data_IF_149834059109
#
_entry.id   IF_149834059109
#
_cell.length_a   1.000
_cell.length_b   1.000
_cell.length_c   1.000
_cell.angle_alpha   90.00
_cell.angle_beta   90.00
_cell.angle_gamma   90.00
#
_symmetry.space_group_name_H-M   'P 1'
#
loop_
_entity.id
_entity.type
_entity.pdbx_description
1 polymer ?
#
# COMPACT_ATOMS: atom_id res chain seq x y z
N UNK A 1 20.82 11.87 -3.06
CA UNK A 1 20.65 11.88 -1.68
C UNK A 1 19.69 13.07 -1.25
N UNK A 2 20.42 13.99 -1.39
CA UNK A 2 20.10 15.52 -1.11
C UNK A 2 18.68 15.87 -1.90
N UNK A 3 18.85 15.63 -3.03
CA UNK A 3 17.03 15.81 -4.00
C UNK A 3 16.33 14.96 -3.16
N UNK A 4 16.58 13.44 -2.98
CA UNK A 4 15.70 13.07 -2.17
C UNK A 4 14.76 13.33 -1.17
N UNK A 5 15.86 13.62 -0.44
CA UNK A 5 15.46 14.33 0.80
C UNK A 5 14.72 15.27 0.70
N UNK A 6 14.95 16.70 -0.21
CA UNK A 6 14.14 17.58 -0.26
C UNK A 6 12.40 16.90 -1.32
N UNK A 7 12.54 16.71 -1.70
CA UNK A 7 10.97 15.64 -2.13
C UNK A 7 10.36 15.40 -1.11
N UNK A 8 11.46 14.36 -0.22
CA UNK A 8 10.78 13.93 1.17
C UNK A 8 9.92 15.05 2.12
N UNK A 9 11.01 15.86 2.37
CA UNK A 9 10.55 16.46 3.16
C UNK A 9 9.22 17.63 2.79
N UNK A 10 8.65 18.10 1.28
CA UNK A 10 8.02 18.84 0.89
C UNK A 10 6.33 17.70 0.46
N UNK A 11 6.70 16.35 0.60
CA UNK A 11 5.51 15.77 0.46
C UNK A 11 4.62 15.35 1.71
N UNK A 12 3.42 15.80 1.48
CA UNK A 12 2.87 15.97 2.45
C UNK A 12 2.13 14.98 3.47
N UNK A 13 2.66 13.59 2.24
CA UNK A 13 2.15 12.21 3.33
C UNK A 13 3.48 11.72 3.69
N UNK A 14 4.38 12.57 3.72
CA UNK A 14 5.60 12.64 5.20
C UNK A 14 5.30 13.33 6.44
N UNK A 15 4.37 14.37 6.71
CA UNK A 15 4.02 15.28 7.39
C UNK A 15 3.66 14.17 8.48
N UNK A 16 2.84 13.69 9.07
CA UNK A 16 2.88 13.01 10.34
C UNK A 16 4.02 12.71 10.83
N UNK A 17 4.92 11.91 10.04
CA UNK A 17 6.09 11.52 10.52
C UNK A 17 7.17 12.60 10.71
N UNK A 18 7.09 13.96 10.15
CA UNK A 18 8.31 15.16 10.71
C UNK A 18 7.35 16.06 11.64
N UNK A 19 8.10 16.64 12.60
CA UNK A 19 7.72 17.33 12.99
C UNK A 19 8.17 18.99 12.38
N UNK A 20 7.22 19.77 12.49
CA UNK A 20 6.90 21.02 11.75
C UNK A 20 8.74 21.66 11.71
N UNK A 21 9.11 21.35 13.18
CA UNK A 21 10.85 21.85 13.72
C UNK A 21 11.84 21.08 13.07
N UNK A 22 11.04 20.03 12.71
CA UNK A 22 12.21 19.19 12.11
C UNK A 22 12.46 19.41 10.53
N UNK A 23 11.28 19.62 9.88
CA UNK A 23 11.23 19.93 8.43
C UNK A 23 12.13 21.23 8.23
N UNK A 24 11.42 22.39 9.21
CA UNK A 24 12.44 23.43 8.70
C UNK A 24 13.65 23.91 8.82
N UNK A 25 14.59 22.79 9.93
CA UNK A 25 15.91 22.47 10.13
C UNK A 25 16.62 21.60 8.50
N UNK A 26 15.67 21.01 8.46
CA UNK A 26 15.98 20.14 6.83
C UNK A 26 16.01 20.95 5.94
N UNK A 27 14.85 21.72 5.80
CA UNK A 27 14.73 22.86 4.69
C UNK A 27 16.00 24.18 4.63
N UNK A 28 15.73 24.39 5.55
CA UNK A 28 17.46 25.71 5.88
C UNK A 28 18.54 25.22 5.39
N UNK A 29 19.10 23.45 5.59
CA UNK A 29 19.89 23.12 5.41
C UNK A 29 19.91 22.57 4.29
N UNK A 30 19.16 22.47 3.62
CA UNK A 30 19.21 22.31 2.34
C UNK A 30 19.31 23.59 0.99
N UNK A 31 18.57 24.37 1.57
CA UNK A 31 18.92 25.73 0.90
C UNK A 31 20.10 26.59 1.10
N UNK A 32 21.09 25.49 1.55
CA UNK A 32 22.46 25.94 1.25
C UNK A 32 22.96 24.94 0.56
N UNK A 33 22.55 24.63 -0.05
CA UNK A 33 22.75 23.72 -1.13
C UNK A 33 23.30 23.96 -2.36
N UNK A 34 24.29 23.92 -3.08
CA UNK A 34 24.70 25.11 -5.10
C UNK A 34 23.40 24.33 -5.24
N UNK A 35 22.83 23.80 -5.74
CA UNK A 35 21.77 23.18 -6.31
C UNK A 35 20.48 23.25 -6.41
N UNK A 36 20.15 23.87 -5.19
CA UNK A 36 18.84 24.05 -3.75
C UNK A 36 17.90 24.66 -5.49
N UNK A 37 18.36 25.37 -6.23
CA UNK A 37 17.60 25.86 -6.83
C UNK A 37 16.81 25.34 -8.16
N UNK A 38 18.24 24.22 -8.91
CA UNK A 38 17.18 23.16 -9.16
C UNK A 38 16.70 22.27 -8.77
N UNK A 39 16.58 21.83 -7.25
CA UNK A 39 15.38 21.52 -6.47
C UNK A 39 14.73 21.71 -6.57
N UNK A 40 14.20 22.71 -6.46
CA UNK A 40 13.08 23.74 -6.31
C UNK A 40 12.13 23.65 -7.44
N UNK A 41 12.85 23.62 -9.01
CA UNK A 41 12.06 23.42 -10.15
C UNK A 41 11.56 22.09 -10.20
N UNK A 42 12.23 21.05 -10.07
CA UNK A 42 12.25 19.47 -9.63
C UNK A 42 10.81 19.82 -9.00
N UNK A 43 10.88 19.97 -7.78
CA UNK A 43 9.59 20.12 -6.80
C UNK A 43 8.74 20.49 -7.32
N UNK A 44 8.33 21.90 -8.50
CA UNK A 44 7.19 22.28 -8.73
C UNK A 44 6.53 21.71 -9.88
N UNK A 45 7.75 21.58 -10.77
CA UNK A 45 6.95 20.19 -11.65
C UNK A 45 6.74 18.88 -11.54
N UNK A 46 7.37 18.63 -10.33
CA UNK A 46 6.54 16.75 -9.44
C UNK A 46 5.42 17.31 -9.52
N UNK A 47 4.97 18.13 -8.70
CA UNK A 47 3.70 18.68 -7.90
C UNK A 47 2.35 18.96 -8.81
N UNK A 48 2.96 19.81 -9.66
CA UNK A 48 2.28 19.88 -11.20
C UNK A 48 1.68 18.67 -11.67
N UNK A 49 2.04 17.76 -11.72
CA UNK A 49 2.12 16.53 -12.47
C UNK A 49 1.02 15.71 -11.10
N UNK A 50 0.99 16.16 -10.22
CA UNK A 50 -0.07 15.14 -9.12
C UNK A 50 -1.07 16.05 -8.91
N UNK A 51 -2.33 15.29 -9.10
CA UNK A 51 -3.52 15.57 -8.30
C UNK A 51 -3.39 15.57 -6.34
N UNK A 52 -2.54 15.96 -6.26
CA UNK A 52 -2.24 15.61 -4.85
C UNK A 52 -3.80 16.11 -3.93
N UNK A 53 -4.43 14.78 -3.51
CA UNK A 53 -5.17 14.54 -2.74
C UNK A 53 -4.93 15.34 -1.33
N UNK A 54 -5.35 16.74 -0.37
CA UNK A 54 -4.88 16.87 0.68
C UNK A 54 -5.62 16.27 1.89
N UNK A 55 -4.67 15.57 2.45
CA UNK A 55 -4.67 15.15 3.64
C UNK A 55 -5.23 15.71 4.56
N UNK A 56 -6.66 15.85 4.96
CA UNK A 56 -7.18 17.05 5.76
C UNK A 56 -6.38 16.98 7.33
N UNK A 57 -6.54 18.04 8.05
CA UNK A 57 -5.61 18.26 9.33
C UNK A 57 -6.23 17.49 10.27
N UNK A 58 -7.47 16.54 10.57
CA UNK A 58 -7.86 15.82 11.24
C UNK A 58 -7.10 14.59 11.43
N UNK A 59 -7.41 14.24 10.00
CA UNK A 59 -6.98 12.93 9.57
C UNK A 59 -5.09 12.39 9.81
N UNK A 60 -3.99 13.82 9.77
CA UNK A 60 -3.03 14.35 9.78
C UNK A 60 -2.78 14.04 11.29
N UNK A 61 -3.61 14.04 12.02
CA UNK A 61 -3.29 14.51 13.86
C UNK A 61 -3.57 12.98 14.14
N UNK A 62 -4.22 12.23 13.75
CA UNK A 62 -4.80 11.05 13.68
C UNK A 62 -3.55 10.09 13.54
N UNK A 63 -2.88 10.08 12.31
CA UNK A 63 -2.14 9.55 11.68
C UNK A 63 -0.81 9.61 12.91
N UNK A 64 -0.21 11.17 12.92
CA UNK A 64 0.89 11.35 13.85
C UNK A 64 0.71 10.56 15.07
N UNK A 65 -0.62 10.93 15.77
CA UNK A 65 -0.68 10.30 17.38
C UNK A 65 -0.70 8.72 16.92
N UNK A 66 -1.26 7.92 16.02
CA UNK A 66 -0.61 6.31 15.64
C UNK A 66 0.13 6.16 15.46
N UNK A 67 1.01 7.03 14.98
CA UNK A 67 2.13 6.67 14.48
C UNK A 67 3.49 6.84 15.70
N UNK A 68 2.98 8.07 16.62
CA UNK A 68 3.53 8.17 17.71
C UNK A 68 3.76 6.75 18.59
N UNK A 69 2.55 6.75 19.33
CA UNK A 69 2.33 5.28 19.83
C UNK A 69 2.42 3.90 19.54
N UNK A 70 2.70 3.76 18.07
CA UNK A 70 3.44 2.30 17.38
C UNK A 70 5.05 2.86 17.74
N UNK A 71 5.42 4.03 17.72
CA UNK A 71 6.92 3.93 17.69
C UNK A 71 7.18 3.56 19.64
N UNK A 72 6.56 4.41 19.97
CA UNK A 72 6.64 4.89 22.03
C UNK A 72 6.45 3.36 22.57
N UNK A 73 5.75 2.34 21.94
CA UNK A 73 4.96 1.14 22.39
C UNK A 73 4.13 1.06 23.94
N UNK A 74 4.22 2.34 24.44
CA UNK A 74 3.73 2.43 25.58
C UNK A 74 2.12 2.50 25.91
N UNK A 75 1.29 2.24 24.73
CA UNK A 75 -0.49 3.04 24.98
C UNK A 75 -0.97 2.06 24.10
N UNK A 76 -2.20 2.27 24.77
CA UNK A 76 -3.04 1.20 23.60
C UNK A 76 -3.95 2.94 23.39
N UNK A 77 -4.90 2.58 22.28
CA UNK A 77 -5.35 3.96 22.10
C UNK A 77 -6.99 3.23 21.38
N UNK A 78 -8.19 4.53 22.13
CA UNK A 78 -8.98 4.36 21.78
C UNK A 78 -9.44 4.84 20.80
N UNK A 79 -10.41 4.21 19.79
CA UNK A 79 -10.50 4.77 18.45
C UNK A 79 -12.31 4.56 18.05
N UNK A 80 -12.71 6.07 17.60
CA UNK A 80 -14.45 5.99 17.46
C UNK A 80 -14.60 5.77 15.64
N UNK A 81 -15.07 4.78 15.43
CA UNK A 81 -15.53 4.67 13.67
C UNK A 81 -16.87 4.36 13.92
N UNK A 82 -17.17 4.91 12.29
CA UNK A 82 -19.13 4.31 12.03
C UNK A 82 -19.44 3.26 12.80
N UNK A 83 -18.57 1.91 13.15
CA UNK A 83 -18.64 0.92 13.35
C UNK A 83 -18.96 0.55 15.09
N UNK A 84 -18.44 1.61 16.06
CA UNK A 84 -18.05 1.91 17.38
C UNK A 84 -17.11 2.41 17.92
N UNK A 85 -16.84 1.86 19.11
CA UNK A 85 -15.39 2.06 19.31
C UNK A 85 -14.79 0.99 19.83
N UNK A 86 -13.56 1.50 19.77
CA UNK A 86 -12.69 0.20 19.82
C UNK A 86 -11.48 0.66 20.58
N UNK A 87 -10.92 -0.50 21.33
CA UNK A 87 -9.38 -0.08 22.40
C UNK A 87 -8.92 -0.94 21.30
N UNK A 88 -7.54 -0.91 20.76
CA UNK A 88 -6.38 -0.78 20.03
C UNK A 88 -5.19 -1.04 20.34
N UNK A 89 -4.62 -2.14 20.79
CA UNK A 89 -3.09 -1.94 20.30
C UNK A 89 -2.64 -1.88 18.87
N UNK A 90 -2.19 -0.38 18.61
CA UNK A 90 -1.75 -0.11 17.12
C UNK A 90 -0.14 -0.92 16.76
N UNK A 91 -0.36 -1.43 15.83
CA UNK A 91 0.78 -2.23 15.46
C UNK A 91 1.61 -1.56 13.78
N UNK A 92 0.35 -1.58 12.76
CA UNK A 92 1.18 -0.72 11.60
C UNK A 92 0.45 0.07 11.22
N UNK A 93 0.89 1.50 10.59
CA UNK A 93 0.50 2.23 9.48
C UNK A 93 0.85 2.22 8.38
N UNK A 94 -0.04 1.66 7.17
CA UNK A 94 0.32 1.23 6.22
C UNK A 94 -0.64 2.47 5.09
N UNK A 95 0.70 2.75 4.08
CA UNK A 95 -0.33 3.79 3.14
C UNK A 95 -1.00 3.13 2.07
N UNK A 96 -1.67 3.43 1.26
CA UNK A 96 -2.37 2.97 0.10
C UNK A 96 -1.92 3.94 -1.20
N UNK A 97 -0.96 3.71 -2.03
CA UNK A 97 -1.01 5.05 -3.49
C UNK A 97 -2.18 4.94 -4.12
N UNK A 98 -2.92 3.97 -4.13
CA UNK A 98 -4.25 4.04 -5.09
C UNK A 98 -5.22 4.71 -4.22
N UNK A 99 -5.04 4.91 -3.22
CA UNK A 99 -7.03 5.45 -2.57
C UNK A 99 -5.96 7.33 -1.77
N UNK A 100 -4.28 7.14 -1.69
CA UNK A 100 -3.89 8.32 -1.03
C UNK A 100 -4.00 7.98 0.39
N UNK A 101 -4.17 6.83 1.18
CA UNK A 101 -5.26 7.12 2.41
C UNK A 101 -3.84 6.28 3.11
N UNK A 102 -3.72 6.31 4.30
CA UNK A 102 -3.10 5.48 5.73
C UNK A 102 -4.48 4.54 6.72
N UNK A 103 -3.74 3.27 6.82
CA UNK A 103 -4.54 2.59 7.35
C UNK A 103 -3.96 1.87 8.69
N UNK A 104 -4.80 2.08 9.56
CA UNK A 104 -4.35 1.39 10.86
C UNK A 104 -4.85 -0.11 10.99
N UNK A 105 -3.54 -1.01 11.38
CA UNK A 105 -2.98 -2.28 11.57
C UNK A 105 -3.20 -2.31 12.84
N UNK A 106 -4.02 -3.25 14.02
CA UNK A 106 -3.88 -3.29 15.39
C UNK A 106 -4.63 -4.24 16.04
N UNK A 107 -4.09 -4.94 16.91
CA UNK A 107 -4.79 -5.51 17.90
C UNK A 107 -5.97 -5.42 18.36
N UNK A 108 -6.93 -6.02 18.81
CA UNK A 108 -7.81 -6.17 19.79
C UNK A 108 -7.90 -6.37 20.88
N UNK A 109 -6.68 -8.14 20.56
CA UNK A 109 -6.56 -8.76 21.61
C UNK A 109 -5.51 -9.50 21.07
N UNK A 110 -5.24 -10.59 22.07
CA UNK A 110 -3.79 -11.41 21.30
C UNK A 110 -4.64 -12.58 20.12
N UNK A 111 -6.22 -12.76 19.86
CA UNK A 111 -6.90 -13.47 18.82
C UNK A 111 -7.81 -12.79 17.81
N UNK A 112 -7.92 -11.35 17.49
CA UNK A 112 -8.20 -10.76 17.07
C UNK A 112 -7.56 -9.18 16.79
N UNK A 113 -7.51 -9.13 15.46
CA UNK A 113 -6.97 -8.02 14.90
C UNK A 113 -8.02 -6.80 14.42
N UNK A 114 -7.67 -5.47 14.24
CA UNK A 114 -8.49 -4.61 13.16
C UNK A 114 -7.89 -3.93 12.17
N UNK A 115 -8.39 -3.63 11.18
CA UNK A 115 -7.97 -2.98 9.77
C UNK A 115 -8.72 -1.69 9.64
N UNK A 116 -8.23 -0.45 9.39
CA UNK A 116 -9.27 0.68 9.72
C UNK A 116 -8.86 1.18 8.75
N UNK A 117 -9.52 2.01 7.88
CA UNK A 117 -8.71 3.49 7.12
C UNK A 117 -8.65 4.35 8.27
N UNK A 118 -7.49 5.15 8.23
CA UNK A 118 -7.47 6.45 8.94
C UNK A 118 -8.59 7.46 8.90
N UNK A 119 -8.89 8.01 7.91
CA UNK A 119 -9.96 8.82 7.56
C UNK A 119 -11.37 7.99 7.98
N UNK A 120 -11.19 6.83 8.14
CA UNK A 120 -13.16 6.61 8.66
C UNK A 120 -12.98 6.60 10.32
N UNK A 121 -11.56 6.79 11.20
CA UNK A 121 -11.47 7.11 12.56
C UNK A 121 -12.03 8.73 12.44
N UNK A 122 -12.92 8.89 13.57
CA UNK A 122 -13.84 10.21 13.84
C UNK A 122 -13.20 11.08 14.86
N UNK A 123 -12.40 9.68 16.10
CA UNK A 123 -12.07 10.43 17.34
C UNK A 123 -10.70 9.15 17.73
N UNK A 124 -9.63 9.45 18.48
CA UNK A 124 -8.65 8.97 19.08
C UNK A 124 -8.34 9.08 20.27
N UNK A 125 -8.20 8.97 21.25
CA UNK A 125 -8.08 8.97 22.85
C UNK A 125 -6.67 7.34 22.71
N UNK A 126 -5.77 8.18 23.64
CA UNK A 126 -4.24 8.09 24.43
C UNK A 126 -5.23 6.97 25.58
N UNK A 127 -4.57 5.90 26.09
CA UNK A 127 -5.22 5.16 27.19
C UNK A 127 -3.75 4.83 27.80
N UNK A 128 -3.81 4.60 28.78
CA UNK A 128 -3.01 4.26 29.75
C UNK A 128 -3.13 2.48 30.00
N UNK A 129 -3.69 1.59 29.37
CA UNK A 129 -3.89 0.39 29.23
C UNK A 129 -2.70 -0.22 28.72
N UNK A 130 -2.00 -0.94 29.33
CA UNK A 130 -1.15 -1.62 28.50
C UNK A 130 -1.01 -2.56 27.30
N UNK A 131 -0.55 -2.36 26.41
CA UNK A 131 -0.57 -2.48 25.04
C UNK A 131 -0.39 -4.38 25.00
N UNK A 132 -0.79 -5.03 24.09
CA UNK A 132 -0.37 -6.67 23.84
C UNK A 132 0.78 -6.80 23.94
N UNK A 133 1.26 -8.04 24.59
CA UNK A 133 2.88 -8.45 24.86
C UNK A 133 3.08 -8.68 23.36
N UNK A 134 3.92 -8.63 22.78
CA UNK A 134 4.29 -9.64 21.85
C UNK A 134 3.59 -9.10 20.42
N UNK A 135 3.26 -8.31 20.41
CA UNK A 135 2.03 -8.06 19.44
C UNK A 135 2.37 -7.84 17.87
N UNK A 136 3.93 -7.51 17.13
CA UNK A 136 3.63 -8.19 16.11
C UNK A 136 4.05 -9.67 15.57
N UNK A 137 4.32 -10.58 16.43
CA UNK A 137 4.37 -11.64 16.79
C UNK A 137 2.73 -12.26 16.33
N UNK A 138 2.42 -11.91 17.32
CA UNK A 138 0.49 -12.36 17.31
C UNK A 138 -0.19 -12.02 15.96
N UNK A 139 0.28 -10.48 15.48
CA UNK A 139 -0.23 -10.23 14.32
C UNK A 139 -0.18 -10.93 13.42
N UNK A 140 1.20 -11.21 13.24
CA UNK A 140 1.63 -11.97 12.02
C UNK A 140 0.92 -13.34 12.15
N UNK A 141 1.07 -14.45 13.37
CA UNK A 141 0.12 -15.61 13.55
C UNK A 141 -0.86 -15.63 13.36
N UNK A 142 -1.80 -14.06 13.16
CA UNK A 142 -3.54 -13.68 12.92
C UNK A 142 -3.15 -13.51 11.30
N UNK A 143 -2.24 -12.69 10.52
CA UNK A 143 -2.37 -12.72 9.54
C UNK A 143 -2.36 -13.66 8.57
N UNK A 144 -1.03 -14.29 9.00
CA UNK A 144 -0.94 -15.67 8.39
C UNK A 144 -2.00 -16.93 8.23
N UNK A 145 -2.68 -16.96 9.30
CA UNK A 145 -4.33 -17.38 9.19
C UNK A 145 -5.02 -17.05 7.92
N UNK A 146 -5.29 -15.99 7.78
CA UNK A 146 -6.16 -15.25 6.86
C UNK A 146 -5.89 -14.95 5.58
N UNK A 147 -4.07 -15.37 5.19
CA UNK A 147 -3.62 -15.24 3.98
C UNK A 147 -4.12 -15.89 2.94
N UNK A 148 -4.19 -15.26 1.85
CA UNK A 148 -5.19 -15.42 0.76
C UNK A 148 -4.05 -15.78 -0.28
N UNK A 149 -4.63 -16.38 -1.47
CA UNK A 149 -2.96 -16.47 -2.37
C UNK A 149 -4.05 -16.09 -4.20
N UNK A 150 -3.15 -15.44 -4.91
CA UNK A 150 -4.19 -14.83 -6.31
C UNK A 150 -2.59 -15.48 -7.03
N UNK A 151 -2.92 -16.46 -7.64
CA UNK A 151 -2.51 -17.11 -8.67
C UNK A 151 -2.80 -16.10 -10.43
N UNK A 152 -2.11 -15.90 -10.37
CA UNK A 152 -1.56 -15.44 -12.02
C UNK A 152 -1.29 -15.99 -13.10
N UNK A 153 -1.55 -15.93 -14.62
CA UNK A 153 -0.98 -16.64 -15.53
C UNK A 153 -0.42 -15.31 -16.46
N UNK A 154 1.09 -15.67 -16.72
CA UNK A 154 1.69 -14.05 -16.90
C UNK A 154 2.37 -14.53 -18.76
N UNK A 155 2.01 -13.95 -19.16
CA UNK A 155 2.16 -14.26 -21.23
C UNK A 155 4.07 -13.24 -20.78
N UNK A 156 4.79 -13.74 -21.08
CA UNK A 156 5.71 -12.82 -21.35
C UNK A 156 6.31 -11.54 -22.37
N UNK A 157 4.85 -11.07 -22.75
CA UNK A 157 5.05 -9.66 -23.98
C UNK A 157 4.77 -8.85 -23.04
N UNK A 158 5.71 -7.67 -23.91
CA UNK A 158 5.89 -6.32 -23.42
C UNK A 158 6.48 -6.19 -22.00
N UNK A 159 7.17 -6.88 -21.73
CA UNK A 159 7.78 -6.87 -20.14
C UNK A 159 6.62 -7.41 -19.18
N UNK A 160 5.56 -7.90 -19.44
CA UNK A 160 4.76 -8.04 -18.42
C UNK A 160 4.72 -8.75 -17.00
N UNK A 161 5.88 -9.67 -16.95
CA UNK A 161 6.57 -10.12 -15.76
C UNK A 161 6.90 -8.85 -15.18
N UNK A 162 7.70 -8.33 -15.72
CA UNK A 162 8.30 -7.03 -15.02
C UNK A 162 7.59 -6.02 -14.14
N UNK A 163 6.41 -5.62 -15.16
CA UNK A 163 5.18 -5.15 -14.97
C UNK A 163 4.24 -5.22 -13.27
N UNK A 164 4.34 -7.04 -13.68
CA UNK A 164 3.43 -7.60 -12.55
C UNK A 164 4.69 -7.30 -11.41
N UNK A 165 5.80 -7.40 -11.35
CA UNK A 165 6.76 -7.59 -10.38
C UNK A 165 6.83 -5.80 -9.31
N UNK A 166 6.51 -5.29 -10.56
CA UNK A 166 6.48 -3.32 -9.69
C UNK A 166 5.44 -3.32 -9.15
N UNK A 167 4.19 -3.74 -10.20
CA UNK A 167 2.90 -3.67 -9.23
C UNK A 167 2.95 -3.91 -8.01
N UNK A 168 3.05 -5.17 -7.84
CA UNK A 168 2.54 -6.17 -6.75
C UNK A 168 4.16 -6.22 -5.93
N UNK A 169 4.85 -4.84 -5.50
CA UNK A 169 5.78 -4.75 -5.18
C UNK A 169 6.06 -5.04 -3.33
N UNK A 170 4.97 -4.63 -2.74
CA UNK A 170 4.35 -4.56 -1.35
C UNK A 170 3.85 -5.96 -1.01
N UNK A 171 4.23 -6.89 -2.32
CA UNK A 171 3.60 -8.00 -1.72
C UNK A 171 4.42 -9.38 -1.86
N UNK A 172 4.37 -10.77 -0.92
CA UNK A 172 5.11 -11.16 -1.22
C UNK A 172 4.76 -12.49 -2.67
N UNK A 173 5.27 -12.72 -3.42
CA UNK A 173 5.48 -13.22 -4.51
C UNK A 173 6.51 -14.51 -4.34
N UNK A 174 5.91 -15.58 -5.75
CA UNK A 174 7.01 -16.58 -6.36
C UNK A 174 6.38 -16.94 -7.47
N UNK A 175 7.58 -17.00 -8.39
CA UNK A 175 6.96 -17.30 -9.57
C UNK A 175 7.84 -18.56 -10.00
N UNK A 176 6.85 -19.16 -11.57
CA UNK A 176 7.25 -20.84 -11.97
C UNK A 176 7.16 -20.38 -13.16
N UNK A 177 8.29 -20.79 -14.22
CA UNK A 177 8.04 -21.18 -15.17
C UNK A 177 7.22 -22.13 -15.61
N UNK A 178 6.31 -21.99 -16.65
CA UNK A 178 5.28 -22.95 -16.88
C UNK A 178 5.59 -23.49 -18.48
N UNK A 179 5.74 -22.83 -19.37
CA UNK A 179 5.73 -23.38 -20.66
C UNK A 179 7.03 -22.29 -21.16
N UNK A 180 7.44 -22.86 -22.40
CA UNK A 180 8.54 -21.98 -22.90
C UNK A 180 8.22 -22.16 -24.49
N UNK A 181 7.41 -21.32 -24.92
CA UNK A 181 6.92 -21.44 -26.79
C UNK A 181 8.27 -21.24 -27.52
N UNK A 182 8.27 -21.87 -28.26
CA UNK A 182 9.42 -21.71 -29.22
C UNK A 182 8.68 -21.70 -30.37
N UNK A 183 9.15 -21.30 -31.61
CA UNK A 183 9.16 -20.99 -32.94
C UNK A 183 9.00 -22.23 -33.69
N UNK A 184 8.83 -22.02 -35.68
CA UNK A 184 9.24 -23.11 -36.12
C UNK A 184 10.33 -23.43 -36.35
N UNK A 185 11.68 -22.39 -35.68
CA UNK A 185 13.03 -22.76 -36.27
C UNK A 185 13.30 -23.03 -35.06
N UNK A 186 12.90 -23.66 -33.98
CA UNK A 186 13.49 -23.75 -32.72
C UNK A 186 14.00 -22.19 -31.52
N UNK A 187 13.46 -21.43 -32.16
CA UNK A 187 13.87 -19.66 -31.64
C UNK A 187 12.97 -19.92 -30.73
N UNK A 188 13.60 -19.29 -29.57
CA UNK A 188 12.68 -19.18 -28.61
C UNK A 188 11.57 -17.72 -28.58
N UNK A 189 10.41 -18.24 -28.95
CA UNK A 189 9.05 -16.73 -29.21
C UNK A 189 8.35 -16.24 -27.74
N UNK A 190 8.51 -17.33 -26.99
CA UNK A 190 7.98 -16.59 -25.91
C UNK A 190 7.70 -17.54 -24.31
N UNK A 191 7.49 -16.83 -23.12
CA UNK A 191 7.75 -17.95 -21.79
C UNK A 191 6.29 -17.58 -20.90
N UNK A 192 5.77 -18.56 -21.00
CA UNK A 192 4.37 -18.28 -19.74
C UNK A 192 5.15 -18.52 -18.45
N UNK A 193 4.53 -17.86 -17.21
CA UNK A 193 4.81 -17.86 -15.85
C UNK A 193 3.65 -18.22 -15.41
N UNK A 194 3.48 -18.74 -14.05
CA UNK A 194 2.83 -18.54 -12.88
C UNK A 194 3.27 -17.36 -11.87
N UNK A 195 2.39 -16.55 -11.41
CA UNK A 195 2.97 -15.86 -10.84
C UNK A 195 1.52 -15.78 -9.24
N UNK A 196 2.52 -16.05 -8.13
CA UNK A 196 1.71 -16.43 -7.04
C UNK A 196 1.87 -15.51 -5.96
N UNK A 197 0.71 -14.93 -5.49
CA UNK A 197 1.16 -13.61 -4.56
C UNK A 197 0.06 -13.98 -3.50
N UNK A 198 0.71 -13.68 -2.40
CA UNK A 198 0.16 -13.45 -0.80
C UNK A 198 -0.39 -12.15 -0.46
N UNK A 199 -1.59 -11.94 -0.07
CA UNK A 199 -1.98 -10.70 0.38
C UNK A 199 -3.49 -11.01 1.29
N UNK A 200 -3.99 -10.25 1.93
CA UNK A 200 -4.66 -10.51 3.01
C UNK A 200 -6.59 -10.28 2.37
N UNK A 201 -7.09 -10.18 3.07
CA UNK A 201 -8.82 -10.03 2.88
C UNK A 201 -9.01 -8.54 2.71
N UNK A 202 -8.22 -7.88 3.34
CA UNK A 202 -8.60 -6.22 3.50
C UNK A 202 -7.66 -5.56 2.08
N UNK A 203 -6.48 -6.24 1.48
CA UNK A 203 -5.94 -5.84 0.39
C UNK A 203 -6.80 -6.56 -1.17
N UNK A 204 -7.90 -7.13 -0.96
CA UNK A 204 -8.70 -7.37 -2.45
C UNK A 204 -8.97 -6.31 -3.40
N UNK A 205 -9.09 -5.25 -2.53
CA UNK A 205 -9.95 -3.98 -3.44
C UNK A 205 -8.36 -3.80 -4.53
N UNK A 206 -7.16 -3.38 -3.93
CA UNK A 206 -5.91 -3.04 -4.35
C UNK A 206 -5.12 -4.36 -5.19
N UNK A 207 -5.44 -5.46 -4.79
CA UNK A 207 -4.93 -6.33 -5.66
C UNK A 207 -5.79 -6.43 -6.93
N UNK A 208 -7.33 -6.19 -6.60
CA UNK A 208 -8.08 -6.04 -8.18
C UNK A 208 -7.96 -5.02 -8.91
N UNK A 209 -7.49 -3.91 -8.40
CA UNK A 209 -6.93 -2.51 -9.12
C UNK A 209 -5.85 -2.76 -10.23
N UNK A 210 -4.83 -3.30 -9.12
CA UNK A 210 -3.56 -3.88 -9.86
C UNK A 210 -3.53 -4.79 -11.07
N UNK A 211 -4.27 -6.25 -10.74
CA UNK A 211 -4.63 -6.68 -12.15
C UNK A 211 -5.82 -6.22 -13.13
N UNK A 212 -6.60 -5.05 -13.27
CA UNK A 212 -7.16 -4.58 -14.18
C UNK A 212 -5.77 -3.50 -14.59
N UNK A 213 -5.11 -3.19 -13.91
CA UNK A 213 -4.23 -2.00 -14.58
C UNK A 213 -3.06 -2.76 -15.31
N UNK A 214 -2.84 -4.34 -15.15
CA UNK A 214 -2.21 -5.36 -16.21
C UNK A 214 -2.63 -6.34 -17.57
N UNK A 215 -4.16 -5.25 -17.36
CA UNK A 215 -5.21 -5.89 -18.26
C UNK A 215 -5.04 -7.51 -18.86
N UNK A 216 -5.01 -7.34 -20.22
CA UNK A 216 -4.69 -8.31 -21.31
C UNK A 216 -3.39 -9.28 -20.87
N UNK A 217 -2.44 -8.54 -20.26
CA UNK A 217 -1.25 -9.61 -19.90
C UNK A 217 -1.18 -10.52 -18.97
N UNK A 218 -2.32 -10.52 -18.70
CA UNK A 218 -2.32 -11.57 -16.94
C UNK A 218 -3.66 -11.98 -17.39
N UNK A 219 -3.62 -13.52 -16.95
CA UNK A 219 -4.92 -14.32 -16.92
C UNK A 219 -4.76 -14.54 -15.32
N UNK A 220 -6.59 -14.54 -14.44
CA UNK A 220 -6.20 -14.62 -12.89
C UNK A 220 -6.63 -15.90 -13.11
N UNK A 221 -6.36 -16.96 -12.48
CA UNK A 221 -6.37 -18.59 -12.24
C UNK A 221 -6.97 -18.78 -11.36
N UNK A 222 -6.83 -17.87 -10.16
CA UNK A 222 -7.24 -18.63 -8.36
C UNK A 222 -6.98 -16.61 -7.95
N UNK A 223 -7.71 -16.49 -7.27
CA UNK A 223 -8.97 -17.57 -6.48
C UNK A 223 -10.14 -17.08 -8.15
N UNK A 224 -11.19 -18.24 -7.99
CA UNK A 224 -12.28 -18.18 -8.92
C UNK A 224 -13.46 -16.84 -9.06
N UNK A 225 -13.46 -16.33 -7.53
CA UNK A 225 -14.02 -15.12 -7.59
C UNK A 225 -13.23 -14.13 -8.08
N UNK A 226 -12.45 -14.04 -8.25
CA UNK A 226 -11.42 -12.64 -8.34
C UNK A 226 -11.04 -12.83 -9.62
N UNK A 227 -11.33 -13.76 -10.20
CA UNK A 227 -11.30 -13.75 -11.84
C UNK A 227 -12.83 -13.23 -12.24
N UNK A 228 -13.85 -14.05 -11.95
CA UNK A 228 -15.27 -13.83 -12.58
C UNK A 228 -15.58 -12.23 -11.89
N UNK A 229 -14.91 -11.60 -10.84
CA UNK A 229 -15.09 -9.97 -10.74
C UNK A 229 -14.46 -9.14 -12.35
N UNK A 230 -13.13 -9.90 -12.32
CA UNK A 230 -12.37 -9.67 -13.63
C UNK A 230 -13.36 -9.62 -14.92
N UNK A 231 -13.41 -11.05 -15.29
CA UNK A 231 -14.22 -10.49 -16.16
C UNK A 231 -15.48 -10.33 -16.31
N UNK A 232 -16.71 -9.86 -15.26
CA UNK A 232 -17.64 -8.91 -15.37
C UNK A 232 -17.44 -7.35 -15.47
N UNK A 233 -15.93 -6.95 -15.37
CA UNK A 233 -15.41 -5.64 -15.44
C UNK A 233 -14.82 -5.36 -17.03
N UNK A 234 -14.54 -6.56 -17.54
CA UNK A 234 -14.13 -6.21 -19.02
C UNK A 234 -15.44 -6.33 -19.68
N UNK A 235 -16.04 -7.54 -19.28
CA UNK A 235 -17.79 -7.55 -20.26
C UNK A 235 -18.63 -6.33 -19.91
N UNK A 236 -18.74 -5.60 -18.85
CA UNK A 236 -19.31 -4.23 -18.77
C UNK A 236 -18.67 -3.27 -19.61
N UNK A 237 -17.47 -3.49 -19.28
CA UNK A 237 -16.57 -2.12 -20.27
C UNK A 237 -17.23 -2.22 -21.85
N UNK A 238 -16.95 -3.61 -22.71
CA UNK A 238 -17.27 -4.15 -23.67
C UNK A 238 -18.59 -3.46 -24.39
N UNK A 239 -19.72 -3.86 -23.19
CA UNK A 239 -21.24 -3.53 -23.56
C UNK A 239 -21.15 -1.87 -23.99
N UNK A 240 -20.53 -1.07 -23.22
CA UNK A 240 -21.33 0.27 -23.27
C UNK A 240 -19.87 1.19 -24.64
N UNK A 241 -19.28 0.15 -24.96
CA UNK A 241 -18.30 0.87 -25.55
C UNK A 241 -18.33 0.27 -27.41
N UNK A 242 -18.57 -1.26 -27.33
CA UNK A 242 -19.14 -2.57 -28.15
C UNK A 242 -20.54 -1.86 -28.76
#
# INVERSE_FOLDING_TARGET
EVLALYLLIHDERVFPFLSQSVRDKLDTAIEQHPFHHMFKTILENYQSTRSVTQIDAHTLEITHTLFRTIIEESHTVEITTTDGNHIVTPCHLRYFANTEDYHLLGLLSESEYIYVPVKDIQNICLRDDKPVCNRYAILTELLEKDALTLKLRVTNDKNALERAYHLFADYTKETTLVETILDDEDELQDHTYHLNITYYPFDEEDIYQKILALSAMVTVLEPISMRERVLQHFTTFLERWG
#
